data_IF_618449998749
#
_entry.id   IF_618449998749
#
_cell.length_a   1.000
_cell.length_b   1.000
_cell.length_c   1.000
_cell.angle_alpha   90.00
_cell.angle_beta   90.00
_cell.angle_gamma   90.00
#
_symmetry.space_group_name_H-M   'P 1'
#
loop_
_entity.id
_entity.type
_entity.pdbx_description
1 polymer ?
#
# COMPACT_ATOMS: atom_id res chain seq x y z
N UNK A 1 -49.65 38.75 -20.11
CA UNK A 1 -48.61 39.56 -20.18
C UNK A 1 -47.31 39.32 -19.41
N UNK A 2 -46.08 39.02 -19.75
CA UNK A 2 -44.73 39.08 -18.91
C UNK A 2 -44.84 39.92 -17.56
N UNK A 3 -43.40 39.80 -16.68
CA UNK A 3 -42.51 39.16 -16.22
C UNK A 3 -41.73 39.66 -15.39
N UNK A 4 -40.90 38.53 -14.72
CA UNK A 4 -39.71 39.41 -13.89
C UNK A 4 -40.01 40.00 -12.84
N UNK A 5 -40.37 39.23 -11.42
CA UNK A 5 -39.73 39.25 -10.17
C UNK A 5 -37.59 38.74 -9.99
N UNK A 6 -37.32 39.55 -9.38
CA UNK A 6 -35.98 40.37 -9.44
C UNK A 6 -35.28 39.10 -8.50
N UNK A 7 -34.13 38.16 -9.24
CA UNK A 7 -32.45 38.52 -8.45
C UNK A 7 -33.13 37.19 -6.87
N UNK A 8 -32.77 35.91 -7.58
CA UNK A 8 -32.32 34.73 -6.54
C UNK A 8 -30.84 35.12 -6.33
N UNK A 9 -30.58 34.93 -4.90
CA UNK A 9 -29.51 34.88 -3.63
C UNK A 9 -28.75 33.61 -4.12
N UNK A 10 -27.37 33.03 -5.13
CA UNK A 10 -27.11 32.08 -4.95
C UNK A 10 -25.87 31.74 -4.41
N UNK A 11 -26.21 31.43 -3.39
CA UNK A 11 -25.18 31.07 -2.49
C UNK A 11 -24.03 29.80 -3.12
N UNK A 12 -23.26 29.93 -3.73
CA UNK A 12 -22.70 29.18 -4.46
C UNK A 12 -21.97 28.20 -3.50
N UNK A 13 -22.19 26.87 -3.76
CA UNK A 13 -21.41 25.97 -3.90
C UNK A 13 -20.22 25.39 -3.30
N UNK A 14 -20.05 24.27 -2.21
CA UNK A 14 -18.78 23.41 -2.19
C UNK A 14 -18.94 23.05 -0.39
N UNK A 15 -19.80 22.32 -0.06
CA UNK A 15 -19.51 21.07 -0.17
C UNK A 15 -18.15 20.51 -0.44
N UNK A 16 -17.40 20.49 0.60
CA UNK A 16 -16.24 20.16 0.84
C UNK A 16 -16.57 18.38 2.15
N UNK A 17 -16.96 18.18 0.62
CA UNK A 17 -17.23 16.76 0.54
C UNK A 17 -16.33 15.93 1.52
N UNK A 18 -16.76 15.46 2.83
CA UNK A 18 -16.14 13.70 3.15
C UNK A 18 -16.90 12.89 2.63
N UNK A 19 -16.17 12.85 1.12
CA UNK A 19 -16.74 11.93 0.20
C UNK A 19 -15.47 11.78 -0.84
N UNK A 20 -14.51 11.42 -0.17
CA UNK A 20 -13.03 11.19 -0.54
C UNK A 20 -12.64 9.68 0.01
N UNK A 21 -12.99 9.19 1.22
CA UNK A 21 -12.98 7.62 1.24
C UNK A 21 -13.71 7.20 0.71
N UNK A 22 -13.35 6.63 -0.72
CA UNK A 22 -13.64 5.13 -1.33
C UNK A 22 -13.15 4.69 -0.85
N UNK A 23 -13.55 2.80 -0.33
CA UNK A 23 -12.54 2.13 0.48
C UNK A 23 -11.14 2.11 -0.56
N UNK A 24 -10.12 2.73 0.06
CA UNK A 24 -9.23 2.13 -0.41
C UNK A 24 -9.06 0.48 0.65
N UNK A 25 -9.13 -0.71 -0.08
CA UNK A 25 -9.05 -1.88 0.28
C UNK A 25 -7.99 -1.87 1.00
N UNK A 26 -7.74 -1.61 2.35
CA UNK A 26 -6.26 -2.09 3.33
C UNK A 26 -5.29 -3.08 2.40
N UNK A 27 -4.11 -2.72 1.86
CA UNK A 27 -3.65 -3.54 1.13
C UNK A 27 -3.38 -4.80 2.41
N UNK A 28 -3.57 -5.89 2.37
CA UNK A 28 -3.15 -7.17 3.64
C UNK A 28 -1.81 -7.54 3.62
N UNK A 29 -0.98 -6.68 2.80
CA UNK A 29 0.54 -6.75 3.87
C UNK A 29 1.12 -5.36 3.05
N UNK A 30 2.34 -5.17 3.53
CA UNK A 30 3.28 -4.02 3.74
C UNK A 30 4.45 -4.72 3.11
N UNK A 31 5.12 -4.79 2.05
CA UNK A 31 6.30 -5.10 1.15
C UNK A 31 7.36 -3.82 1.43
N UNK A 32 8.17 -3.50 2.70
CA UNK A 32 9.50 -2.95 2.13
C UNK A 32 11.00 -3.34 1.71
N UNK A 33 11.23 -2.41 0.71
CA UNK A 33 12.66 -2.98 -0.13
C UNK A 33 13.36 -1.77 -0.26
N UNK A 34 14.52 -1.89 -0.62
CA UNK A 34 15.70 -1.40 -0.48
C UNK A 34 16.96 -1.61 -1.78
N UNK A 35 17.54 -0.89 -1.77
CA UNK A 35 18.62 -0.88 -3.10
C UNK A 35 19.48 -1.88 -3.27
N UNK A 36 18.82 -2.67 -2.43
CA UNK A 36 19.93 -4.35 -2.41
C UNK A 36 19.48 -5.44 -3.70
N UNK A 37 20.04 -6.47 -4.01
CA UNK A 37 19.85 -6.97 -5.11
C UNK A 37 18.47 -7.84 -4.71
N UNK A 38 18.29 -8.18 -3.84
CA UNK A 38 17.30 -9.29 -2.94
C UNK A 38 15.79 -8.54 -3.30
N UNK A 39 15.53 -7.44 -2.95
CA UNK A 39 14.74 -6.51 -3.15
C UNK A 39 14.46 -6.49 -4.57
N UNK A 40 15.44 -6.04 -5.37
CA UNK A 40 15.10 -5.99 -6.82
C UNK A 40 14.63 -6.87 -7.70
N UNK A 41 15.38 -7.82 -7.39
CA UNK A 41 15.15 -9.70 -7.63
C UNK A 41 13.63 -9.89 -7.29
N UNK A 42 13.01 -9.85 -6.16
CA UNK A 42 12.19 -10.01 -5.42
C UNK A 42 10.53 -9.05 -6.52
N UNK A 43 11.24 -7.61 -6.34
CA UNK A 43 10.00 -7.18 -7.36
C UNK A 43 9.53 -7.87 -8.96
N UNK A 44 10.85 -7.86 -9.45
CA UNK A 44 10.72 -8.80 -10.57
C UNK A 44 10.17 -10.03 -10.58
N UNK A 45 10.12 -11.20 -9.92
CA UNK A 45 9.34 -12.25 -9.43
C UNK A 45 8.17 -12.15 -9.13
N UNK A 46 7.54 -10.70 -8.63
CA UNK A 46 5.97 -10.81 -7.75
C UNK A 46 5.29 -10.35 -9.42
N UNK A 47 4.75 -10.80 -8.72
CA UNK A 47 2.85 -11.45 -10.14
C UNK A 47 2.27 -10.23 -9.93
N UNK A 48 1.33 -9.90 -11.00
CA UNK A 48 0.72 -8.55 -11.02
C UNK A 48 -0.57 -8.58 -10.08
N UNK A 49 -0.81 -9.80 -9.93
CA UNK A 49 -2.19 -9.78 -9.04
C UNK A 49 -2.01 -9.34 -7.47
N UNK A 50 -0.38 -10.17 -6.87
CA UNK A 50 0.16 -9.87 -5.76
C UNK A 50 0.42 -8.21 -5.97
N UNK A 51 0.57 -7.61 -6.93
CA UNK A 51 1.04 -6.55 -6.24
C UNK A 51 0.16 -5.38 -5.96
N UNK A 52 -0.89 -5.86 -6.47
CA UNK A 52 -2.83 -5.10 -6.28
C UNK A 52 -2.92 -5.13 -4.91
N UNK A 53 -2.28 -6.27 -4.06
CA UNK A 53 -2.96 -6.87 -2.87
C UNK A 53 -1.63 -6.51 -1.87
N UNK A 54 -0.31 -5.89 -1.87
CA UNK A 54 0.50 -5.13 -1.25
C UNK A 54 1.41 -4.12 -1.37
N UNK A 55 1.21 -3.38 -0.75
CA UNK A 55 2.00 -1.73 -0.38
C UNK A 55 3.58 -1.83 -0.29
N UNK A 56 3.84 -1.42 -1.44
CA UNK A 56 5.28 -1.91 -1.53
C UNK A 56 5.68 -0.42 -1.12
N UNK A 57 6.80 -0.21 -0.28
CA UNK A 57 7.59 1.12 0.48
C UNK A 57 8.72 0.70 0.20
N UNK A 58 9.63 1.97 -0.42
CA UNK A 58 10.78 2.19 -0.53
C UNK A 58 11.30 2.85 1.07
N UNK A 59 12.61 2.06 1.83
CA UNK A 59 13.07 2.27 2.93
C UNK A 59 14.84 2.55 3.03
N UNK A 60 14.43 3.28 1.30
CA UNK A 60 16.37 3.96 1.62
C UNK A 60 16.46 5.24 2.50
N UNK A 61 17.20 4.99 3.36
CA UNK A 61 17.41 6.09 4.65
C UNK A 61 16.53 5.79 5.80
N UNK A 62 15.92 4.58 5.74
CA UNK A 62 14.75 4.53 6.86
C UNK A 62 15.12 3.06 7.40
N UNK A 63 16.38 2.49 7.01
CA UNK A 63 16.42 1.25 7.70
C UNK A 63 16.60 1.31 8.74
N UNK A 64 16.86 2.08 9.83
CA UNK A 64 17.14 1.91 11.30
C UNK A 64 15.61 2.72 11.43
N UNK A 65 14.53 2.80 11.40
CA UNK A 65 13.56 2.34 11.73
C UNK A 65 13.18 1.02 11.22
N UNK A 66 13.10 0.57 10.22
CA UNK A 66 12.94 -0.56 10.33
C UNK A 66 13.74 -1.86 11.43
N UNK A 67 14.94 -1.32 11.82
CA UNK A 67 14.83 -2.49 13.13
C UNK A 67 14.65 -1.71 14.21
N UNK A 68 13.68 -0.66 14.80
CA UNK A 68 13.29 -0.29 15.84
C UNK A 68 11.73 -1.32 15.75
N UNK A 69 11.24 -1.39 14.93
CA UNK A 69 9.88 -2.31 14.33
C UNK A 69 9.51 -3.45 13.96
N UNK A 70 10.51 -3.65 13.50
CA UNK A 70 10.67 -5.27 12.92
C UNK A 70 11.87 -6.08 13.47
N UNK A 71 12.98 -5.67 14.10
CA UNK A 71 14.28 -6.23 14.77
C UNK A 71 15.16 -6.78 13.74
N UNK A 72 14.70 -5.52 12.41
CA UNK A 72 15.83 -6.02 11.51
C UNK A 72 15.85 -4.83 10.90
N UNK A 73 17.11 -4.36 9.66
CA UNK A 73 17.35 -3.29 9.09
C UNK A 73 17.93 -4.04 7.64
N UNK A 74 17.65 -5.18 7.62
CA UNK A 74 17.86 -5.89 6.04
C UNK A 74 16.36 -6.06 5.55
N UNK A 75 16.79 -5.96 4.13
CA UNK A 75 15.68 -5.64 3.14
C UNK A 75 15.55 -7.42 1.83
N UNK A 76 14.49 -7.66 1.04
CA UNK A 76 13.50 -6.88 1.59
C UNK A 76 12.76 -7.66 3.10
N UNK A 77 11.57 -6.79 3.35
CA UNK A 77 10.52 -7.26 4.36
C UNK A 77 8.89 -7.26 4.13
N UNK A 78 8.61 -8.41 4.04
CA UNK A 78 7.17 -8.30 3.98
C UNK A 78 6.41 -8.52 5.69
N UNK A 79 5.80 -7.37 5.90
CA UNK A 79 4.78 -7.69 7.00
C UNK A 79 3.23 -7.48 6.81
N UNK A 80 2.71 -8.24 7.07
CA UNK A 80 1.31 -8.96 6.83
C UNK A 80 0.69 -9.12 8.63
N UNK A 81 -0.73 -9.01 8.80
CA UNK A 81 -1.65 -8.68 10.41
C UNK A 81 -0.68 -10.10 11.42
N UNK A 82 -0.69 -11.00 10.57
CA UNK A 82 0.07 -12.13 11.36
C UNK A 82 1.50 -12.48 11.85
N UNK A 83 2.61 -11.83 10.33
CA UNK A 83 3.57 -12.25 10.50
C UNK A 83 4.65 -11.25 9.79
N UNK A 84 5.62 -11.04 10.03
CA UNK A 84 6.73 -10.24 9.69
C UNK A 84 7.80 -11.57 9.12
N UNK A 85 8.21 -11.41 7.43
CA UNK A 85 8.85 -12.00 6.68
C UNK A 85 9.74 -11.49 6.00
N UNK A 86 11.34 -11.89 6.36
CA UNK A 86 12.29 -11.26 5.87
C UNK A 86 13.32 -12.32 4.90
N UNK A 87 13.58 -11.17 3.73
CA UNK A 87 14.39 -11.67 3.11
C UNK A 87 13.11 -12.46 1.69
N UNK A 88 14.67 -12.47 0.69
CA UNK A 88 13.68 -12.58 -0.49
C UNK A 88 13.30 -14.37 -0.73
N UNK A 89 14.03 -15.66 -0.33
CA UNK A 89 13.63 -16.84 -0.36
C UNK A 89 12.03 -16.98 0.39
N UNK A 90 12.55 -16.77 1.65
CA UNK A 90 11.33 -16.92 2.55
C UNK A 90 10.29 -15.66 2.20
N UNK A 91 9.89 -14.96 1.82
CA UNK A 91 8.75 -14.43 1.04
C UNK A 91 8.04 -14.85 0.15
N UNK A 92 9.40 -15.25 -0.79
CA UNK A 92 8.34 -15.93 -1.87
C UNK A 92 8.17 -17.47 -1.71
N UNK A 93 7.92 -18.48 -0.82
CA UNK A 93 7.37 -19.13 0.41
C UNK A 93 6.62 -18.78 0.64
N UNK A 94 6.22 -17.90 1.57
CA UNK A 94 5.04 -17.49 1.77
C UNK A 94 3.95 -17.17 0.96
N UNK A 95 4.66 -16.17 0.19
CA UNK A 95 3.18 -15.78 -1.19
C UNK A 95 2.93 -17.13 -1.98
N UNK A 96 3.79 -17.68 -1.67
CA UNK A 96 3.32 -19.40 -2.45
C UNK A 96 2.72 -20.49 -1.71
N UNK A 97 2.41 -20.42 -0.22
CA UNK A 97 1.62 -21.22 -0.01
C UNK A 97 0.36 -20.52 0.47
N UNK A 98 0.21 -19.24 0.20
CA UNK A 98 -1.12 -18.47 0.34
C UNK A 98 -1.80 -18.61 -1.06
N UNK A 99 -0.89 -18.59 -1.94
CA UNK A 99 -1.82 -18.66 -3.78
C UNK A 99 -2.37 -20.12 -3.58
N UNK A 100 -1.84 -21.20 -2.70
CA UNK A 100 -2.62 -22.45 -3.31
C UNK A 100 -3.94 -22.63 -2.08
N UNK A 101 -4.33 -21.11 -0.99
CA UNK A 101 -5.76 -21.21 -0.78
C UNK A 101 -6.18 -19.91 -0.36
N UNK A 102 -6.91 -19.94 -1.48
CA UNK A 102 -7.71 -18.81 -1.86
C UNK A 102 -9.05 -18.45 -1.32
#
# INVERSE_FOLDING_TARGET
MLTVSKGHDLDGGAGSTLRGMRGEEVPEAVLFVGEDPESAELLRKLRPELRERVRIVDVNGLRGWLYVEYGTSRTPVLVTESRVVVGLQEILAFLSERAAHP
#
